data_IF_328192656325
#
_entry.id   IF_328192656325
#
_cell.length_a   1.000
_cell.length_b   1.000
_cell.length_c   1.000
_cell.angle_alpha   90.00
_cell.angle_beta   90.00
_cell.angle_gamma   90.00
#
_symmetry.space_group_name_H-M   'P 1'
#
loop_
_entity.id
_entity.type
_entity.pdbx_description
1 polymer ?
#
# COMPACT_ATOMS: atom_id res chain seq x y z
N UNK A 1 -46.90 -72.26 38.52
CA UNK A 1 -48.05 -71.64 39.55
C UNK A 1 -48.37 -69.69 39.89
N UNK A 2 -48.86 -69.10 39.41
CA UNK A 2 -49.18 -67.53 39.47
C UNK A 2 -48.48 -66.57 39.53
N UNK A 3 -48.05 -65.39 38.93
CA UNK A 3 -48.64 -64.05 38.81
C UNK A 3 -48.00 -63.24 39.47
N UNK A 4 -47.39 -61.95 39.37
CA UNK A 4 -48.09 -61.34 38.54
C UNK A 4 -47.20 -59.96 37.76
N UNK A 5 -47.96 -59.71 36.53
CA UNK A 5 -47.55 -58.05 36.40
C UNK A 5 -48.04 -56.93 37.21
N UNK A 6 -47.61 -56.20 37.00
CA UNK A 6 -47.89 -54.72 36.86
C UNK A 6 -47.00 -53.82 36.74
N UNK A 7 -47.55 -52.48 36.18
CA UNK A 7 -47.18 -51.48 35.98
C UNK A 7 -45.89 -50.31 36.15
N UNK A 8 -45.26 -50.04 34.83
CA UNK A 8 -44.26 -48.94 34.41
C UNK A 8 -44.73 -48.20 33.52
N UNK A 9 -45.84 -47.99 33.26
CA UNK A 9 -46.35 -46.91 32.10
C UNK A 9 -47.23 -45.87 32.89
N UNK A 10 -46.26 -44.44 32.43
CA UNK A 10 -46.36 -43.26 32.50
C UNK A 10 -45.77 -41.94 32.66
N UNK A 11 -44.45 -41.97 32.24
CA UNK A 11 -43.62 -40.58 32.61
C UNK A 11 -42.54 -40.48 31.34
N UNK A 12 -42.96 -41.27 29.92
CA UNK A 12 -42.11 -41.14 28.91
C UNK A 12 -42.55 -39.85 27.87
N UNK A 13 -43.88 -39.39 28.02
CA UNK A 13 -44.31 -38.53 27.03
C UNK A 13 -43.75 -36.95 27.68
N UNK A 14 -43.73 -36.56 29.02
CA UNK A 14 -43.56 -35.77 29.43
C UNK A 14 -42.04 -34.94 29.25
N UNK A 15 -41.22 -35.67 29.24
CA UNK A 15 -39.62 -35.47 29.25
C UNK A 15 -39.46 -34.98 27.48
N UNK A 16 -40.11 -35.86 26.49
CA UNK A 16 -39.87 -35.45 25.13
C UNK A 16 -40.72 -34.26 24.73
N UNK A 17 -41.63 -33.76 25.79
CA UNK A 17 -42.48 -32.24 25.30
C UNK A 17 -41.16 -31.20 26.13
N UNK A 18 -40.90 -31.98 27.36
CA UNK A 18 -39.80 -30.72 27.52
C UNK A 18 -38.39 -30.14 27.22
N UNK A 19 -37.79 -31.48 26.35
CA UNK A 19 -36.80 -31.47 25.40
C UNK A 19 -37.12 -30.67 24.26
N UNK A 20 -38.02 -30.46 23.47
CA UNK A 20 -38.48 -30.28 22.33
C UNK A 20 -38.55 -28.73 22.86
N UNK A 21 -38.81 -28.30 23.81
CA UNK A 21 -39.27 -26.78 24.09
C UNK A 21 -37.99 -26.25 24.81
N UNK A 22 -36.62 -26.88 25.36
CA UNK A 22 -35.67 -26.66 25.06
C UNK A 22 -34.77 -26.35 23.86
N UNK A 23 -35.08 -27.07 23.08
CA UNK A 23 -34.64 -26.59 21.85
C UNK A 23 -35.26 -25.60 20.68
N UNK A 24 -36.24 -25.57 21.20
CA UNK A 24 -37.01 -24.35 20.32
C UNK A 24 -36.45 -23.01 21.13
N UNK A 25 -35.84 -23.13 22.46
CA UNK A 25 -35.59 -21.50 22.73
C UNK A 25 -34.09 -21.65 22.69
N UNK A 26 -33.94 -22.49 21.82
CA UNK A 26 -32.38 -21.98 21.35
C UNK A 26 -32.56 -21.26 19.80
N UNK A 27 -33.31 -21.09 19.04
CA UNK A 27 -33.75 -20.25 17.54
C UNK A 27 -34.12 -19.22 17.58
N UNK A 28 -34.24 -18.78 18.68
CA UNK A 28 -34.57 -16.73 18.58
C UNK A 28 -33.11 -16.34 18.64
N UNK A 29 -32.38 -16.03 18.64
CA UNK A 29 -30.94 -15.57 18.28
C UNK A 29 -30.43 -16.10 17.28
N UNK A 30 -30.78 -16.22 16.30
CA UNK A 30 -30.45 -15.63 14.78
C UNK A 30 -29.79 -14.13 15.07
N UNK A 31 -28.87 -13.71 15.31
CA UNK A 31 -28.20 -12.85 14.60
C UNK A 31 -27.94 -12.11 13.55
N UNK A 32 -28.51 -11.39 13.68
CA UNK A 32 -29.06 -10.37 11.89
C UNK A 32 -27.72 -10.80 11.74
N UNK A 33 -27.68 -11.06 10.54
CA UNK A 33 -26.26 -11.77 9.79
C UNK A 33 -26.21 -10.40 9.26
N UNK A 34 -25.13 -9.84 9.68
CA UNK A 34 -25.13 -7.80 9.14
C UNK A 34 -24.90 -8.23 7.32
N UNK A 35 -25.68 -7.90 6.52
CA UNK A 35 -25.12 -8.26 4.56
C UNK A 35 -24.13 -6.93 4.51
N UNK A 36 -22.70 -7.13 4.34
CA UNK A 36 -22.14 -6.74 4.11
C UNK A 36 -22.24 -6.90 2.28
N UNK A 37 -22.27 -5.58 1.46
CA UNK A 37 -22.15 -5.17 0.00
C UNK A 37 -20.73 -5.02 -0.25
N UNK A 38 -20.31 -5.88 -1.09
CA UNK A 38 -19.14 -5.61 -1.79
C UNK A 38 -19.22 -3.91 -2.67
N UNK A 39 -18.06 -3.28 -2.42
CA UNK A 39 -18.22 -2.21 -3.56
C UNK A 39 -16.20 -2.58 -4.00
N UNK A 40 -16.80 -2.94 -5.17
CA UNK A 40 -15.31 -3.08 -5.93
C UNK A 40 -14.77 -2.49 -6.66
N UNK A 41 -13.44 -2.56 -6.04
CA UNK A 41 -12.13 -1.40 -6.36
C UNK A 41 -12.18 -1.60 -8.16
N UNK A 42 -11.19 -1.37 -8.90
CA UNK A 42 -11.69 -1.42 -10.42
C UNK A 42 -9.61 -2.34 -10.68
N UNK A 43 -8.92 -2.28 -9.87
CA UNK A 43 -7.71 -2.27 -9.96
C UNK A 43 -6.92 -3.02 -9.08
N UNK A 44 -7.24 -2.05 -7.84
CA UNK A 44 -6.52 -2.90 -6.47
C UNK A 44 -6.86 -4.42 -6.32
N UNK A 45 -5.81 -5.30 -6.47
CA UNK A 45 -5.93 -6.59 -5.76
C UNK A 45 -5.61 -7.00 -4.29
N UNK A 46 -5.08 -6.13 -3.87
CA UNK A 46 -4.60 -6.68 -1.99
C UNK A 46 -5.62 -6.02 -1.14
N UNK A 47 -5.89 -5.05 -1.80
CA UNK A 47 -7.49 -3.97 -1.30
C UNK A 47 -9.01 -4.14 -1.30
N UNK A 48 -9.83 -4.16 -0.42
CA UNK A 48 -11.14 -4.91 -0.79
C UNK A 48 -11.86 -3.90 -0.03
N UNK A 49 -12.92 -3.69 -0.64
CA UNK A 49 -13.96 -2.80 0.00
C UNK A 49 -15.65 -3.70 0.49
N UNK A 50 -15.95 -3.86 1.43
CA UNK A 50 -17.56 -3.84 1.83
C UNK A 50 -18.08 -3.05 2.32
N UNK A 51 -19.41 -2.17 1.98
CA UNK A 51 -20.48 -1.66 2.85
C UNK A 51 -21.26 -2.15 3.62
N UNK A 52 -21.68 -2.06 4.92
CA UNK A 52 -22.50 -2.05 5.93
C UNK A 52 -23.62 -0.88 6.41
N UNK A 53 -24.33 -1.12 7.07
CA UNK A 53 -25.46 -0.08 7.07
C UNK A 53 -24.90 0.64 8.54
N UNK A 54 -23.98 1.90 7.92
CA UNK A 54 -23.38 3.03 8.66
C UNK A 54 -21.85 2.82 9.05
N UNK A 55 -21.40 2.03 8.58
CA UNK A 55 -19.59 1.49 8.89
C UNK A 55 -19.24 0.77 6.71
N UNK A 56 -17.96 0.48 6.65
CA UNK A 56 -17.17 0.00 5.97
C UNK A 56 -16.64 -0.98 6.25
N UNK A 57 -15.90 -1.83 5.91
CA UNK A 57 -14.60 -2.92 6.02
C UNK A 57 -13.48 -3.26 4.85
N UNK A 58 -12.58 -2.73 4.92
CA UNK A 58 -11.81 -2.56 4.01
C UNK A 58 -10.94 -3.79 4.83
N UNK A 59 -10.54 -4.78 3.76
CA UNK A 59 -9.70 -5.55 3.69
C UNK A 59 -8.26 -6.11 3.08
N UNK A 60 -7.30 -6.03 3.56
CA UNK A 60 -6.44 -6.08 3.15
C UNK A 60 -5.33 -7.54 3.33
N UNK A 61 -5.15 -7.82 2.00
CA UNK A 61 -4.61 -9.30 1.46
C UNK A 61 -3.38 -9.29 1.90
N UNK A 62 -2.99 -10.60 2.57
CA UNK A 62 -1.42 -10.94 2.38
C UNK A 62 -0.41 -10.71 1.04
N UNK A 63 0.47 -9.87 1.08
CA UNK A 63 0.47 -9.77 -0.30
C UNK A 63 1.89 -10.93 -0.58
N UNK A 64 2.48 -11.16 0.36
CA UNK A 64 3.35 -12.12 0.70
C UNK A 64 2.77 -13.40 0.10
N UNK A 65 1.43 -13.86 0.77
CA UNK A 65 0.37 -15.24 0.98
C UNK A 65 -0.62 -14.27 0.58
N UNK A 66 -1.25 -14.40 -0.77
CA UNK A 66 -2.16 -14.00 -1.18
C UNK A 66 -3.84 -14.95 -0.58
N UNK A 67 -3.68 -16.12 0.15
CA UNK A 67 -4.76 -17.01 0.37
C UNK A 67 -4.67 -16.43 1.69
N UNK A 68 -4.31 -15.19 2.68
CA UNK A 68 -4.13 -14.66 3.71
C UNK A 68 -4.78 -13.26 3.96
N UNK A 69 -5.44 -12.72 5.06
CA UNK A 69 -5.71 -11.70 5.26
C UNK A 69 -4.54 -11.28 5.91
N UNK A 70 -4.01 -10.10 5.50
CA UNK A 70 -2.87 -9.16 6.37
C UNK A 70 -3.86 -8.59 8.02
N UNK A 71 -4.65 -7.91 7.20
CA UNK A 71 -5.35 -7.20 8.28
C UNK A 71 -6.77 -6.64 7.68
N UNK A 72 -7.71 -6.28 8.56
CA UNK A 72 -9.00 -5.76 8.30
C UNK A 72 -9.35 -4.84 9.14
N UNK A 73 -9.92 -3.14 8.58
CA UNK A 73 -10.30 -1.95 8.69
C UNK A 73 -11.79 -1.71 8.91
N UNK A 74 -12.44 -1.77 10.24
CA UNK A 74 -13.98 -1.40 10.41
C UNK A 74 -13.85 0.09 10.87
N UNK A 75 -14.17 0.71 9.53
CA UNK A 75 -14.40 2.54 9.68
C UNK A 75 -15.83 2.89 9.92
N UNK A 76 -15.89 3.40 11.17
CA UNK A 76 -17.04 3.70 11.79
C UNK A 76 -17.23 5.55 11.79
N UNK A 77 -18.25 6.07 10.71
CA UNK A 77 -18.38 7.21 11.34
C UNK A 77 -18.54 8.02 12.36
N UNK A 78 -17.84 9.09 13.09
CA UNK A 78 -18.14 9.48 14.14
C UNK A 78 -19.63 10.34 13.90
N UNK A 79 -20.76 9.42 15.09
CA UNK A 79 -21.85 9.94 15.02
C UNK A 79 -22.35 10.20 16.75
N UNK A 80 -23.70 10.57 16.66
CA UNK A 80 -23.90 10.85 18.38
C UNK A 80 -24.02 9.67 18.54
N UNK A 81 -23.43 9.87 20.26
CA UNK A 81 -23.43 8.85 21.27
C UNK A 81 -24.16 7.22 21.25
N UNK A 82 -25.39 7.32 21.06
CA UNK A 82 -26.12 5.92 20.92
C UNK A 82 -26.15 5.34 19.64
N UNK A 83 -26.31 6.29 18.43
CA UNK A 83 -25.73 5.14 16.94
C UNK A 83 -24.13 5.16 17.41
N UNK A 84 -23.24 5.72 17.73
CA UNK A 84 -22.12 5.39 17.92
C UNK A 84 -22.22 3.77 18.92
N UNK A 85 -22.79 3.70 20.05
CA UNK A 85 -22.47 2.30 20.84
C UNK A 85 -23.00 1.41 19.81
N UNK A 86 -24.22 1.15 18.98
CA UNK A 86 -24.83 0.52 18.17
C UNK A 86 -23.85 -0.30 17.16
N UNK A 87 -23.43 0.57 16.67
CA UNK A 87 -22.27 0.37 15.60
C UNK A 87 -21.18 -0.10 15.94
N UNK A 88 -20.55 0.42 17.07
CA UNK A 88 -19.23 -0.31 17.57
C UNK A 88 -19.38 -1.48 18.00
N UNK A 89 -20.67 -1.98 18.27
CA UNK A 89 -20.95 -3.37 18.92
C UNK A 89 -21.00 -4.18 17.81
N UNK A 90 -21.28 -3.85 16.85
CA UNK A 90 -21.69 -4.60 15.41
C UNK A 90 -20.40 -5.24 15.04
N UNK A 91 -19.59 -3.90 15.11
CA UNK A 91 -17.74 -4.02 14.42
C UNK A 91 -17.12 -4.89 15.68
N UNK A 92 -17.13 -4.71 16.75
CA UNK A 92 -16.58 -5.93 17.64
C UNK A 92 -17.32 -7.16 17.60
N UNK A 93 -18.62 -7.34 17.02
CA UNK A 93 -18.67 -8.68 16.73
C UNK A 93 -18.25 -9.05 15.26
N UNK A 94 -17.97 -8.41 14.37
CA UNK A 94 -17.48 -8.55 13.08
C UNK A 94 -16.20 -8.79 13.43
N UNK A 95 -15.09 -8.24 14.31
CA UNK A 95 -13.58 -8.32 14.63
C UNK A 95 -13.55 -9.82 15.71
N UNK A 96 -14.10 -10.02 16.61
CA UNK A 96 -14.49 -11.17 17.31
C UNK A 96 -14.76 -12.07 16.28
N UNK A 97 -15.21 -12.15 15.68
CA UNK A 97 -15.24 -13.66 14.39
C UNK A 97 -14.32 -13.82 13.79
N UNK A 98 -13.24 -12.90 13.44
CA UNK A 98 -11.90 -13.14 13.03
C UNK A 98 -10.93 -13.66 14.00
N UNK A 99 -11.25 -13.82 15.24
CA UNK A 99 -10.32 -13.62 16.38
C UNK A 99 -11.08 -15.86 16.32
N UNK A 100 -12.16 -15.76 16.60
CA UNK A 100 -12.89 -17.28 16.62
C UNK A 100 -12.47 -18.10 14.93
N UNK A 101 -12.27 -17.43 14.06
CA UNK A 101 -11.77 -18.21 12.67
C UNK A 101 -10.33 -18.72 13.10
N UNK A 102 -9.51 -17.78 13.15
CA UNK A 102 -8.16 -18.35 13.83
C UNK A 102 -7.95 -19.57 14.86
N UNK A 103 -8.52 -19.25 16.17
CA UNK A 103 -8.91 -19.97 17.11
C UNK A 103 -9.09 -21.60 16.38
N UNK A 104 -10.45 -21.60 15.71
CA UNK A 104 -10.71 -22.76 14.96
C UNK A 104 -9.88 -23.06 13.80
N UNK A 105 -8.67 -22.97 13.74
CA UNK A 105 -7.51 -23.54 13.02
C UNK A 105 -6.75 -24.32 13.84
N UNK A 106 -6.39 -24.47 14.65
CA UNK A 106 -5.73 -25.22 15.65
C UNK A 106 -4.78 -24.38 16.10
N UNK A 107 -4.56 -23.27 15.80
CA UNK A 107 -3.03 -22.35 16.01
C UNK A 107 -2.75 -22.32 17.46
N UNK A 108 -2.53 -23.17 17.85
CA UNK A 108 -2.67 -22.91 19.37
C UNK A 108 -0.51 -23.05 19.87
N UNK A 109 -0.12 -22.05 19.47
CA UNK A 109 1.55 -21.48 19.67
C UNK A 109 1.72 -20.22 20.48
N UNK A 110 2.29 -20.31 21.78
CA UNK A 110 1.73 -19.24 22.46
C UNK A 110 3.20 -17.86 22.02
N UNK A 111 3.96 -18.61 21.19
CA UNK A 111 5.36 -17.95 20.09
C UNK A 111 4.78 -17.05 19.44
N UNK A 112 3.58 -17.41 18.38
CA UNK A 112 3.28 -16.55 17.12
C UNK A 112 2.24 -15.38 17.67
N UNK A 113 2.22 -15.03 18.57
CA UNK A 113 1.79 -13.62 18.48
C UNK A 113 2.38 -12.36 18.14
N UNK A 114 3.13 -12.44 17.32
CA UNK A 114 3.88 -11.74 16.18
C UNK A 114 3.54 -11.51 14.80
N UNK A 115 3.11 -13.03 14.65
CA UNK A 115 2.32 -13.08 13.14
C UNK A 115 0.73 -12.31 13.50
N UNK A 116 0.65 -10.87 13.05
CA UNK A 116 -0.93 -10.83 12.98
C UNK A 116 -1.67 -11.10 11.47
N UNK A 117 -1.75 -12.50 11.51
CA UNK A 117 -2.92 -12.80 10.49
C UNK A 117 -3.76 -12.63 10.16
N UNK A 118 -4.64 -11.52 9.82
CA UNK A 118 -5.89 -11.79 10.41
C UNK A 118 -6.38 -10.87 11.10
N UNK A 119 -5.65 -9.97 11.78
CA UNK A 119 -5.89 -9.19 13.01
C UNK A 119 -6.95 -8.04 12.46
N UNK A 120 -7.82 -7.63 13.21
CA UNK A 120 -9.06 -6.63 12.66
C UNK A 120 -8.99 -5.18 13.77
N UNK A 121 -8.91 -4.05 13.01
CA UNK A 121 -9.16 -2.83 14.04
C UNK A 121 -10.35 -2.12 13.54
N UNK A 122 -10.84 -1.57 15.04
CA UNK A 122 -11.88 -0.63 14.64
C UNK A 122 -11.65 0.58 14.76
N UNK A 123 -11.79 1.79 13.81
CA UNK A 123 -11.21 2.89 13.81
C UNK A 123 -12.24 3.87 13.39
N UNK A 124 -12.31 4.64 14.44
CA UNK A 124 -13.65 5.98 14.06
C UNK A 124 -12.64 6.58 12.72
N UNK A 125 -13.88 7.86 12.03
CA UNK A 125 -13.42 8.31 11.08
C UNK A 125 -14.17 9.60 11.01
N UNK A 126 -14.06 10.61 10.58
CA UNK A 126 -12.70 10.96 10.18
C UNK A 126 -11.45 10.97 10.95
N UNK A 127 -10.26 10.10 10.89
CA UNK A 127 -9.09 10.58 11.44
C UNK A 127 -8.95 11.86 11.98
N UNK A 128 -8.18 12.16 13.00
CA UNK A 128 -7.64 13.75 13.26
C UNK A 128 -6.03 13.80 13.59
N UNK A 129 -5.70 12.81 13.66
CA UNK A 129 -4.26 12.74 14.57
C UNK A 129 -3.46 11.44 14.29
N UNK A 130 -2.50 11.46 13.00
CA UNK A 130 -1.88 10.85 12.45
C UNK A 130 -0.28 10.83 12.38
N UNK A 131 0.40 9.43 12.78
CA UNK A 131 1.39 9.12 12.74
C UNK A 131 1.96 9.00 11.08
N UNK A 132 2.58 9.43 10.57
CA UNK A 132 3.20 9.16 9.02
C UNK A 132 4.82 8.39 9.06
N UNK A 133 4.64 7.94 8.83
CA UNK A 133 5.84 7.15 8.53
C UNK A 133 7.26 7.48 7.29
N UNK A 134 6.20 7.49 6.39
CA UNK A 134 7.06 8.13 5.00
C UNK A 134 6.62 9.32 4.50
N UNK A 135 7.39 10.16 3.23
CA UNK A 135 6.94 11.20 2.93
C UNK A 135 5.65 11.26 1.83
N UNK A 136 5.88 9.82 0.78
CA UNK A 136 4.77 9.45 0.37
C UNK A 136 3.63 9.44 0.91
N UNK A 137 3.20 9.19 2.10
CA UNK A 137 1.90 9.28 2.68
C UNK A 137 1.52 10.44 3.16
N UNK A 138 2.85 11.51 3.37
CA UNK A 138 2.80 12.70 3.89
C UNK A 138 2.53 13.58 2.33
N UNK A 139 2.94 13.37 1.46
CA UNK A 139 1.77 13.79 0.27
C UNK A 139 0.75 13.61 -0.46
N UNK A 140 0.26 12.88 0.13
CA UNK A 140 -1.06 11.85 -0.02
C UNK A 140 -1.90 13.06 0.80
N UNK A 141 -1.80 12.95 2.10
CA UNK A 141 -2.26 13.97 2.69
C UNK A 141 -2.92 15.49 2.87
N UNK A 142 -1.57 15.62 2.37
CA UNK A 142 -1.25 17.18 1.38
C UNK A 142 -2.48 17.23 -0.07
N UNK A 143 -2.64 16.21 -0.62
CA UNK A 143 -3.15 16.72 -2.23
C UNK A 143 -4.16 15.98 -1.38
N UNK A 144 -4.59 15.39 -0.56
CA UNK A 144 -6.29 15.20 -0.22
C UNK A 144 -6.73 16.14 0.59
N UNK A 145 -6.04 17.38 1.03
CA UNK A 145 -6.56 18.48 1.75
C UNK A 145 -6.44 18.41 3.08
N UNK A 146 -5.95 16.87 3.59
CA UNK A 146 -6.05 17.08 5.16
C UNK A 146 -4.71 16.75 6.01
N UNK A 147 -3.78 16.97 5.07
CA UNK A 147 -2.38 17.43 6.24
C UNK A 147 -2.12 17.90 7.49
N UNK A 148 -3.36 18.65 7.78
CA UNK A 148 -3.47 19.09 9.38
C UNK A 148 -3.38 18.09 9.92
N UNK A 149 -3.94 16.78 9.71
CA UNK A 149 -3.83 15.46 10.52
C UNK A 149 -2.81 15.11 10.85
N UNK A 150 -1.62 15.01 10.34
CA UNK A 150 -0.07 14.74 10.40
C UNK A 150 0.34 15.22 11.58
N UNK A 151 0.31 14.53 12.88
CA UNK A 151 0.49 14.94 14.04
C UNK A 151 2.30 14.34 14.71
N UNK A 152 2.58 13.60 13.92
CA UNK A 152 3.88 13.11 14.03
C UNK A 152 4.71 12.58 12.64
N UNK A 153 6.00 12.36 12.83
CA UNK A 153 6.27 11.99 10.88
C UNK A 153 7.96 11.04 11.47
N UNK A 154 8.23 10.21 10.57
CA UNK A 154 9.53 9.42 10.81
C UNK A 154 10.13 9.89 9.51
N UNK A 155 11.56 9.89 9.06
CA UNK A 155 12.53 10.39 7.93
C UNK A 155 12.28 11.85 7.95
N UNK A 156 11.76 12.32 8.95
CA UNK A 156 12.09 13.82 8.35
C UNK A 156 12.59 14.82 7.52
N UNK A 157 14.29 14.05 7.37
CA UNK A 157 14.66 14.65 6.51
C UNK A 157 14.32 14.60 5.02
N UNK A 158 13.64 13.63 4.66
CA UNK A 158 13.09 13.64 3.49
C UNK A 158 11.49 13.77 3.12
N UNK A 159 11.13 14.81 3.67
CA UNK A 159 9.64 15.92 3.74
C UNK A 159 10.14 16.26 3.34
N UNK A 160 9.34 17.18 1.89
CA UNK A 160 9.59 18.98 2.05
C UNK A 160 8.58 19.40 1.21
N UNK A 161 7.46 19.36 2.62
CA UNK A 161 6.42 20.19 3.14
C UNK A 161 6.12 20.74 3.46
N UNK A 162 5.92 22.30 3.11
CA UNK A 162 5.55 23.01 4.34
C UNK A 162 4.78 23.24 5.31
N UNK A 163 3.69 22.19 5.50
CA UNK A 163 2.83 22.44 6.88
C UNK A 163 3.80 21.01 7.70
N UNK A 164 4.67 20.42 6.96
CA UNK A 164 5.31 19.22 8.26
C UNK A 164 6.79 20.29 8.82
N UNK A 165 7.29 20.86 7.58
CA UNK A 165 8.29 21.75 8.35
C UNK A 165 8.45 22.90 9.04
N UNK A 166 7.00 23.67 9.14
CA UNK A 166 6.32 25.03 9.82
C UNK A 166 6.06 23.92 11.32
N UNK A 167 5.27 22.97 10.90
CA UNK A 167 4.86 21.82 12.68
C UNK A 167 6.16 21.27 13.27
N UNK A 168 7.16 20.99 12.35
CA UNK A 168 8.10 20.61 13.50
C UNK A 168 8.68 21.37 14.13
N UNK A 169 8.87 22.51 13.31
CA UNK A 169 9.55 23.72 13.66
C UNK A 169 8.95 24.47 15.45
N UNK A 170 7.43 24.37 14.88
CA UNK A 170 6.23 25.44 16.34
C UNK A 170 6.46 23.88 17.30
N UNK A 171 6.55 23.04 16.91
CA UNK A 171 6.32 21.41 17.79
C UNK A 171 4.99 21.33 17.65
N UNK A 172 4.25 21.41 16.69
CA UNK A 172 2.82 20.67 16.49
C UNK A 172 2.70 19.83 15.72
N UNK A 173 3.87 19.08 15.18
CA UNK A 173 4.21 17.73 14.31
C UNK A 173 5.75 17.47 15.47
N UNK A 174 5.53 16.15 15.75
CA UNK A 174 6.11 15.53 16.44
C UNK A 174 7.37 14.92 15.25
N UNK A 175 8.66 14.63 15.60
CA UNK A 175 9.71 13.96 14.69
C UNK A 175 10.27 12.57 15.56
N UNK A 176 9.36 11.36 15.03
CA UNK A 176 9.51 10.02 15.55
C UNK A 176 10.78 9.30 15.28
N UNK A 177 11.71 10.05 14.33
CA UNK A 177 13.04 9.32 14.07
C UNK A 177 12.62 8.73 13.33
N UNK A 178 13.39 7.65 12.83
CA UNK A 178 13.38 6.41 12.20
C UNK A 178 12.55 5.40 11.91
N UNK A 179 12.13 5.29 10.77
CA UNK A 179 10.50 4.99 10.22
C UNK A 179 10.58 3.27 10.49
N UNK A 180 11.73 2.73 10.36
CA UNK A 180 12.08 1.51 10.72
C UNK A 180 11.91 0.75 12.52
N UNK A 181 12.38 1.80 13.21
CA UNK A 181 11.89 1.74 14.71
C UNK A 181 12.14 3.08 15.33
N UNK A 182 10.41 3.70 15.59
CA UNK A 182 9.80 4.75 15.63
C UNK A 182 10.47 5.15 17.40
N UNK A 183 10.57 6.15 17.73
CA UNK A 183 10.29 6.54 19.35
C UNK A 183 9.46 6.36 19.77
N UNK A 184 9.00 5.40 20.65
CA UNK A 184 7.73 4.59 21.33
C UNK A 184 7.58 6.35 22.37
N UNK A 185 8.08 6.56 22.41
CA UNK A 185 8.00 8.03 23.78
C UNK A 185 7.38 8.86 22.79
N UNK A 186 8.35 9.41 22.06
CA UNK A 186 7.25 10.71 20.92
C UNK A 186 6.00 10.33 20.98
N UNK A 187 6.13 9.04 20.16
CA UNK A 187 4.54 8.48 20.28
C UNK A 187 3.75 8.33 21.40
N UNK A 188 4.08 7.91 22.48
CA UNK A 188 3.37 7.94 23.57
C UNK A 188 2.84 9.75 23.94
N UNK A 189 3.78 11.02 23.71
CA UNK A 189 3.12 11.69 23.88
C UNK A 189 2.55 12.27 22.85
N UNK A 190 2.55 11.82 21.93
CA UNK A 190 1.48 12.52 20.94
C UNK A 190 0.53 11.89 20.92
N UNK A 191 0.24 10.66 21.09
CA UNK A 191 -0.97 9.63 21.23
C UNK A 191 -2.09 9.60 19.86
N UNK A 192 -1.60 9.92 18.65
CA UNK A 192 -2.52 9.75 17.01
C UNK A 192 -3.06 8.44 17.69
N UNK A 193 -4.75 9.17 16.51
CA UNK A 193 -5.69 7.81 16.02
C UNK A 193 -4.85 7.45 15.43
N UNK A 194 -4.19 7.01 14.69
CA UNK A 194 -3.71 6.02 13.86
C UNK A 194 -1.89 6.15 13.71
N UNK A 195 -1.54 5.09 13.42
CA UNK A 195 -0.21 5.13 12.45
C UNK A 195 -0.06 4.70 10.75
N UNK A 196 0.17 5.18 10.66
CA UNK A 196 0.68 4.68 8.82
C UNK A 196 1.94 4.05 8.81
N UNK A 197 2.20 2.59 8.59
CA UNK A 197 3.47 2.38 8.57
C UNK A 197 3.30 1.54 7.34
N UNK A 198 4.83 0.89 7.04
CA UNK A 198 4.90 0.19 5.89
C UNK A 198 5.39 -0.97 6.28
N UNK A 199 4.34 -2.03 5.69
CA UNK A 199 4.49 -3.91 6.35
C UNK A 199 6.26 -4.38 5.71
N UNK A 200 6.78 -4.98 5.50
CA UNK A 200 7.67 -5.42 5.10
C UNK A 200 7.82 -7.13 5.56
N UNK A 201 7.62 -7.93 4.26
CA UNK A 201 8.32 -9.89 4.58
C UNK A 201 9.08 -10.00 5.94
N UNK A 202 8.40 -10.80 6.33
CA UNK A 202 9.60 -11.44 7.55
C UNK A 202 9.88 -10.10 8.76
N UNK A 203 8.96 -9.38 8.70
CA UNK A 203 9.42 -8.08 9.23
C UNK A 203 8.81 -8.38 11.08
N UNK A 204 8.63 -9.69 11.11
CA UNK A 204 8.08 -10.38 12.93
C UNK A 204 7.12 -9.54 13.72
N UNK A 205 6.21 -7.69 12.50
CA UNK A 205 5.48 -7.49 13.01
C UNK A 205 6.28 -6.04 13.38
N UNK A 206 5.75 -4.79 14.22
CA UNK A 206 5.87 -3.71 14.20
C UNK A 206 6.43 -3.80 15.80
N UNK A 207 7.04 -4.55 16.75
CA UNK A 207 7.41 -4.85 17.79
C UNK A 207 7.16 -4.45 19.39
N UNK A 208 7.41 -3.55 19.31
CA UNK A 208 7.40 -2.39 20.67
C UNK A 208 5.48 -1.35 20.49
N UNK A 209 5.60 -0.92 18.70
CA UNK A 209 4.74 -0.02 18.72
C UNK A 209 3.58 -0.03 18.97
N UNK A 210 3.14 -1.92 18.47
CA UNK A 210 1.86 -2.70 18.70
C UNK A 210 1.51 -2.77 20.17
N UNK A 211 2.32 -2.60 20.99
CA UNK A 211 1.61 -2.49 22.59
C UNK A 211 1.13 -1.51 22.47
N UNK A 212 1.37 0.33 22.40
CA UNK A 212 1.03 0.95 22.30
C UNK A 212 -0.55 0.89 22.20
N UNK A 213 -1.48 0.38 21.76
CA UNK A 213 -2.87 -0.07 21.18
C UNK A 213 -3.02 1.33 20.19
N UNK A 214 -2.91 1.60 19.78
CA UNK A 214 -2.54 2.66 18.84
C UNK A 214 -2.95 1.78 17.50
N UNK A 215 -4.07 2.26 16.65
CA UNK A 215 -4.60 1.18 15.14
C UNK A 215 -3.30 1.67 14.61
N UNK A 216 -2.73 0.63 13.87
CA UNK A 216 -1.39 0.57 12.69
C UNK A 216 -2.31 0.47 11.45
N UNK A 217 -2.41 1.25 10.47
CA UNK A 217 -2.71 1.34 8.81
C UNK A 217 -1.14 0.78 8.33
N UNK A 218 -1.77 -0.31 8.07
CA UNK A 218 -0.56 -1.15 6.58
C UNK A 218 -0.63 -0.73 5.60
N UNK A 219 0.52 0.11 5.59
CA UNK A 219 0.75 0.73 3.76
C UNK A 219 1.39 -0.12 2.53
N UNK A 220 0.38 -0.60 2.40
CA UNK A 220 1.58 -1.74 1.67
C UNK A 220 0.46 -1.84 0.17
N UNK A 221 0.23 -0.49 -0.07
CA UNK A 221 0.12 -0.09 -2.09
C UNK A 221 1.54 -0.18 -2.55
N UNK A 222 2.13 -0.40 -2.13
CA UNK A 222 3.73 -0.46 -2.72
C UNK A 222 3.37 -1.80 -3.75
N UNK A 223 2.78 -3.12 -2.96
CA UNK A 223 2.96 -4.28 -3.50
C UNK A 223 1.85 -4.65 -4.54
N UNK A 224 1.10 -3.73 -5.06
CA UNK A 224 -0.05 -3.68 -6.32
C UNK A 224 1.17 -4.41 -7.41
N UNK A 225 0.26 -5.03 -8.28
CA UNK A 225 0.75 -5.40 -9.31
C UNK A 225 0.67 -4.26 -10.62
N UNK A 226 0.02 -3.20 -10.59
CA UNK A 226 0.04 -2.18 -11.32
C UNK A 226 0.13 -0.73 -10.92
N UNK A 227 0.26 0.48 -11.76
CA UNK A 227 0.09 1.38 -11.38
C UNK A 227 -0.76 2.13 -10.66
N UNK A 228 -2.09 1.38 -11.54
CA UNK A 228 -3.30 2.26 -11.47
C UNK A 228 -4.09 1.19 -9.78
N UNK A 229 -3.62 0.10 -10.08
CA UNK A 229 -3.75 -0.78 -8.61
C UNK A 229 -3.66 0.34 -7.52
N UNK A 230 -2.16 0.56 -7.38
CA UNK A 230 -1.49 1.77 -6.46
C UNK A 230 -1.79 2.51 -6.19
N UNK A 231 -2.46 3.24 -7.13
CA UNK A 231 -3.01 4.66 -7.25
C UNK A 231 -4.43 4.51 -6.63
N UNK A 232 -5.45 3.44 -6.39
CA UNK A 232 -6.59 3.84 -6.50
C UNK A 232 -6.92 3.37 -5.03
N UNK A 233 -5.74 3.19 -3.84
CA UNK A 233 -5.78 2.83 -2.75
C UNK A 233 -6.31 4.38 -1.95
N UNK A 234 -5.98 5.25 -2.62
CA UNK A 234 -6.30 6.92 -2.80
C UNK A 234 -7.64 6.82 -1.59
N UNK A 235 -8.49 6.31 -2.44
CA UNK A 235 -9.87 5.60 -2.18
C UNK A 235 -10.28 5.04 -0.23
N UNK A 236 -9.10 4.20 -0.09
CA UNK A 236 -9.45 3.71 1.40
C UNK A 236 -8.35 4.84 2.40
N UNK A 237 -7.35 5.68 1.90
CA UNK A 237 -7.24 6.74 2.70
C UNK A 237 -8.20 7.92 2.71
N UNK A 238 -8.33 7.99 1.77
CA UNK A 238 -9.39 9.09 2.30
C UNK A 238 -10.72 9.09 3.03
N UNK A 239 -11.34 7.50 2.86
CA UNK A 239 -11.93 7.21 3.99
C UNK A 239 -11.57 7.39 5.37
N UNK A 240 -10.41 7.14 5.40
CA UNK A 240 -9.77 7.17 6.97
C UNK A 240 -10.49 8.71 7.50
N UNK A 241 -9.89 9.62 6.43
CA UNK A 241 -9.72 11.08 6.77
C UNK A 241 -10.70 12.18 5.90
N UNK A 242 -12.10 11.40 5.78
CA UNK A 242 -13.28 11.90 5.25
C UNK A 242 -12.83 12.98 4.31
N UNK A 243 -12.74 12.69 3.31
CA UNK A 243 -11.97 13.64 1.59
C UNK A 243 -12.22 12.08 0.64
N UNK A 244 -13.51 11.63 0.49
CA UNK A 244 -13.92 10.56 -0.06
C UNK A 244 -13.82 11.56 -1.62
N UNK A 245 -14.94 12.57 -1.46
CA UNK A 245 -15.04 12.96 -3.13
C UNK A 245 -13.64 13.70 -3.74
N UNK A 246 -12.90 14.30 -2.86
CA UNK A 246 -11.61 14.53 -3.62
C UNK A 246 -10.75 13.66 -4.11
N UNK A 247 -10.20 11.94 -3.03
CA UNK A 247 -9.82 11.45 -3.71
C UNK A 247 -10.62 10.39 -5.04
N UNK A 248 -11.53 11.02 -5.27
CA UNK A 248 -12.72 9.80 -6.61
C UNK A 248 -12.08 11.28 -7.81
N UNK A 249 -12.29 12.42 -7.01
CA UNK A 249 -12.29 13.17 -8.21
C UNK A 249 -10.58 13.13 -8.97
N UNK A 250 -9.46 13.24 -7.93
CA UNK A 250 -7.95 12.71 -8.11
C UNK A 250 -7.88 11.47 -9.10
N UNK A 251 -8.59 10.20 -8.45
CA UNK A 251 -8.49 9.19 -9.26
C UNK A 251 -9.23 8.95 -10.35
N UNK A 252 -10.50 10.23 -10.68
CA UNK A 252 -10.85 9.82 -12.18
C UNK A 252 -10.22 10.58 -13.24
N UNK A 253 -8.94 11.30 -12.76
CA UNK A 253 -8.03 12.14 -13.34
C UNK A 253 -6.79 11.36 -13.77
N UNK A 254 -6.69 10.69 -12.94
CA UNK A 254 -5.20 10.35 -13.04
C UNK A 254 -5.49 8.60 -14.09
N UNK A 255 -6.54 7.81 -13.46
CA UNK A 255 -6.96 6.95 -14.41
C UNK A 255 -7.34 7.22 -15.92
N UNK A 256 -7.98 8.49 -16.15
CA UNK A 256 -8.33 8.98 -17.61
C UNK A 256 -6.56 9.27 -18.27
N UNK A 257 -5.92 10.02 -17.48
CA UNK A 257 -4.86 10.18 -18.28
C UNK A 257 -3.64 9.38 -18.39
N UNK A 258 -3.97 8.17 -17.40
CA UNK A 258 -3.07 7.00 -17.70
C UNK A 258 -2.99 6.30 -18.80
N UNK A 259 -4.80 5.92 -19.11
CA UNK A 259 -5.38 5.41 -19.82
C UNK A 259 -4.81 5.68 -21.27
N UNK A 260 -5.46 6.97 -21.51
CA UNK A 260 -5.13 8.07 -22.40
C UNK A 260 -3.34 7.68 -23.05
N UNK A 261 -2.60 7.92 -22.10
CA UNK A 261 -1.37 7.46 -22.50
C UNK A 261 -0.76 6.74 -22.70
N UNK A 262 -0.85 5.36 -22.51
CA UNK A 262 -0.79 4.12 -22.51
C UNK A 262 -1.40 3.58 -23.96
N UNK A 263 -2.77 4.47 -24.73
CA UNK A 263 -3.19 4.15 -25.40
C UNK A 263 -2.21 5.09 -26.69
N UNK A 264 -1.82 6.02 -26.41
CA UNK A 264 -1.09 6.67 -27.37
C UNK A 264 0.35 6.31 -27.54
N UNK A 265 1.25 6.02 -26.73
CA UNK A 265 2.59 5.28 -26.30
C UNK A 265 2.27 3.65 -26.89
N UNK A 266 0.82 3.47 -27.47
CA UNK A 266 0.86 2.11 -28.31
C UNK A 266 0.70 2.40 -29.50
N UNK A 267 0.46 3.23 -29.71
CA UNK A 267 0.78 3.99 -31.30
C UNK A 267 2.44 4.07 -32.10
N UNK A 268 3.38 3.78 -31.16
CA UNK A 268 4.99 4.46 -31.35
C UNK A 268 4.83 3.27 -32.57
N UNK A 269 5.91 3.70 -33.56
CA UNK A 269 6.44 3.06 -34.31
C UNK A 269 7.43 1.91 -33.87
N UNK A 270 7.92 2.66 -32.62
CA UNK A 270 9.18 1.83 -32.79
C UNK A 270 9.41 1.91 -30.68
N UNK A 271 9.83 0.96 -30.23
CA UNK A 271 10.12 0.81 -29.06
C UNK A 271 11.78 0.36 -28.60
N UNK A 272 12.02 1.41 -28.39
CA UNK A 272 13.47 1.90 -27.42
C UNK A 272 13.79 0.50 -26.86
N UNK A 273 14.79 -0.08 -27.03
CA UNK A 273 15.69 -1.15 -25.66
C UNK A 273 15.77 -0.07 -24.16
N UNK A 274 14.98 -0.14 -23.13
CA UNK A 274 15.78 0.34 -22.06
C UNK A 274 16.10 -0.37 -21.22
N UNK A 275 17.03 -0.04 -20.46
CA UNK A 275 17.97 0.08 -19.92
C UNK A 275 17.56 1.16 -18.32
N UNK A 276 17.56 0.07 -17.12
CA UNK A 276 17.14 0.95 -15.89
C UNK A 276 18.19 0.67 -15.05
N UNK A 277 18.02 1.48 -13.78
CA UNK A 277 18.45 1.36 -12.57
C UNK A 277 19.94 1.86 -12.52
N UNK A 278 20.91 1.78 -11.64
CA UNK A 278 22.40 1.33 -11.69
C UNK A 278 22.90 0.45 -10.70
N UNK A 279 24.21 0.47 -10.58
CA UNK A 279 25.00 -0.36 -9.23
C UNK A 279 24.34 0.06 -7.85
N UNK A 280 24.35 -0.65 -6.64
CA UNK A 280 24.23 -0.52 -5.15
C UNK A 280 24.91 -1.73 -4.72
N UNK A 281 25.21 -1.53 -3.69
CA UNK A 281 26.12 -1.96 -3.23
C UNK A 281 26.89 -3.70 -3.77
N UNK A 282 27.10 -3.38 -5.25
CA UNK A 282 28.06 -4.31 -5.95
C UNK A 282 26.77 -4.81 -6.61
N UNK A 283 25.33 -5.07 -6.73
CA UNK A 283 24.21 -5.40 -7.21
C UNK A 283 23.41 -4.23 -8.23
N UNK A 284 23.15 -5.21 -9.12
CA UNK A 284 22.23 -4.12 -9.89
C UNK A 284 20.64 -4.65 -9.76
N UNK A 285 19.81 -3.61 -9.05
CA UNK A 285 18.53 -4.06 -8.61
C UNK A 285 17.71 -3.88 -9.83
N UNK A 286 16.74 -4.84 -10.68
CA UNK A 286 16.21 -4.36 -11.87
C UNK A 286 14.84 -4.50 -11.42
N UNK A 287 13.72 -3.97 -11.64
CA UNK A 287 12.54 -3.91 -11.78
C UNK A 287 12.08 -4.90 -12.40
N UNK A 288 11.33 -6.37 -12.09
CA UNK A 288 10.62 -7.36 -12.72
C UNK A 288 9.67 -6.84 -13.57
N UNK A 289 9.42 -8.00 -14.69
CA UNK A 289 8.43 -7.19 -15.72
C UNK A 289 7.04 -7.02 -15.00
N UNK A 290 7.02 -8.29 -13.74
CA UNK A 290 5.40 -7.88 -14.09
C UNK A 290 5.26 -6.70 -12.09
N UNK A 291 6.21 -6.28 -12.13
CA UNK A 291 6.36 -5.17 -10.96
C UNK A 291 5.43 -4.27 -11.89
N UNK A 292 5.31 -3.11 -10.60
CA UNK A 292 4.62 -1.57 -11.02
C UNK A 292 5.20 -0.88 -11.78
N UNK A 293 6.82 -0.80 -11.70
CA UNK A 293 7.60 -0.27 -12.92
C UNK A 293 7.98 -0.63 -14.05
N UNK A 294 7.90 -2.04 -14.01
CA UNK A 294 8.02 -3.18 -15.00
C UNK A 294 6.16 -2.87 -16.28
N UNK A 295 5.54 -3.00 -15.43
CA UNK A 295 4.45 -2.58 -16.52
C UNK A 295 4.41 -1.31 -16.97
N UNK A 296 4.62 -0.59 -16.03
CA UNK A 296 5.15 1.30 -16.07
C UNK A 296 5.63 1.70 -17.41
N UNK A 297 7.11 0.37 -17.77
CA UNK A 297 7.80 0.69 -18.69
C UNK A 297 7.01 0.01 -20.13
N UNK A 298 6.71 -0.71 -20.01
CA UNK A 298 5.82 -1.77 -21.14
C UNK A 298 4.65 -1.08 -21.40
N UNK A 299 3.88 0.40 -21.08
CA UNK A 299 2.60 1.00 -20.75
C UNK A 299 3.02 2.27 -21.67
N UNK A 300 4.15 2.53 -21.41
CA UNK A 300 5.38 3.48 -22.17
C UNK A 300 5.79 3.25 -22.96
N UNK A 301 5.76 2.29 -23.67
CA UNK A 301 5.94 1.47 -25.09
C UNK A 301 7.85 1.04 -25.41
N UNK A 302 8.13 1.41 -23.94
CA UNK A 302 9.62 0.40 -24.36
C UNK A 302 9.56 -0.93 -24.17
N UNK A 303 10.73 -1.44 -25.16
CA UNK A 303 11.17 -3.10 -24.94
C UNK A 303 12.09 -2.62 -23.72
N UNK A 304 11.52 -3.03 -22.56
CA UNK A 304 12.33 -3.40 -21.32
C UNK A 304 13.03 -4.30 -21.06
N UNK A 305 14.36 -4.41 -21.01
CA UNK A 305 15.23 -5.15 -21.39
C UNK A 305 14.97 -6.60 -20.59
N UNK A 306 14.40 -6.26 -19.01
CA UNK A 306 14.47 -7.40 -17.92
C UNK A 306 12.75 -7.26 -17.83
N UNK A 307 12.05 -7.46 -18.53
CA UNK A 307 10.31 -7.25 -19.21
C UNK A 307 10.49 -9.02 -18.51
N UNK A 308 11.37 -10.10 -18.86
CA UNK A 308 10.80 -11.45 -18.82
C UNK A 308 11.20 -11.78 -17.47
N UNK A 309 11.81 -11.06 -16.34
CA UNK A 309 12.25 -11.45 -15.08
C UNK A 309 10.63 -11.47 -14.22
N UNK A 310 10.58 -12.66 -13.79
CA UNK A 310 9.71 -12.57 -12.71
C UNK A 310 9.44 -12.49 -10.92
N UNK A 311 8.52 -11.86 -11.16
CA UNK A 311 7.75 -11.02 -10.03
C UNK A 311 7.48 -9.98 -9.68
N UNK A 312 7.34 -9.47 -8.21
CA UNK A 312 6.20 -8.14 -8.66
C UNK A 312 6.94 -6.99 -7.86
N UNK A 313 8.54 -7.60 -7.35
CA UNK A 313 9.69 -6.76 -6.79
C UNK A 313 10.73 -6.20 -8.13
N UNK A 314 12.26 -5.99 -7.31
CA UNK A 314 12.79 -5.98 -7.99
C UNK A 314 14.05 -6.93 -8.14
N UNK A 315 14.89 -7.34 -8.68
CA UNK A 315 15.91 -8.94 -8.70
C UNK A 315 16.99 -7.77 -8.75
N UNK A 316 18.13 -8.41 -8.01
CA UNK A 316 19.23 -8.13 -8.24
C UNK A 316 20.00 -9.15 -9.05
N UNK A 317 20.72 -8.61 -10.00
CA UNK A 317 21.84 -9.29 -11.02
C UNK A 317 23.13 -8.78 -10.85
N UNK A 318 24.23 -9.35 -11.86
CA UNK A 318 25.15 -8.83 -11.58
C UNK A 318 25.79 -7.83 -12.49
N UNK A 319 26.37 -7.05 -12.79
CA UNK A 319 27.07 -6.19 -13.79
C UNK A 319 26.85 -7.16 -14.84
N UNK A 320 28.05 -8.06 -14.93
CA UNK A 320 28.55 -8.77 -16.13
C UNK A 320 27.03 -9.13 -16.82
N UNK A 321 26.38 -9.44 -16.33
CA UNK A 321 24.77 -10.00 -16.43
C UNK A 321 24.01 -9.06 -17.19
N UNK A 322 23.69 -7.71 -16.34
CA UNK A 322 23.67 -6.62 -16.93
C UNK A 322 23.95 -5.98 -18.33
N UNK A 323 25.52 -6.30 -18.03
CA UNK A 323 26.19 -5.59 -19.58
C UNK A 323 25.99 -7.00 -20.35
N UNK A 324 26.04 -7.95 -20.75
CA UNK A 324 25.60 -9.22 -21.81
C UNK A 324 24.03 -8.45 -22.31
N UNK A 325 22.90 -8.08 -21.28
CA UNK A 325 21.97 -7.93 -21.99
C UNK A 325 21.33 -7.09 -22.52
N UNK A 326 22.29 -5.58 -21.75
CA UNK A 326 22.27 -4.49 -22.33
C UNK A 326 22.63 -3.25 -22.81
N UNK A 327 24.23 -4.01 -22.96
CA UNK A 327 25.16 -3.24 -23.61
C UNK A 327 24.81 -2.13 -25.26
N UNK A 328 23.74 -2.54 -25.32
CA UNK A 328 23.75 -1.83 -26.79
C UNK A 328 21.95 -1.36 -26.19
N UNK A 329 21.55 -1.53 -25.41
CA UNK A 329 20.58 -0.55 -25.05
C UNK A 329 19.96 0.96 -25.89
N UNK A 330 19.15 1.46 -26.08
CA UNK A 330 18.82 2.83 -26.69
C UNK A 330 19.01 3.73 -25.83
N UNK A 331 17.96 3.80 -24.71
CA UNK A 331 17.54 4.60 -23.75
C UNK A 331 18.56 3.90 -22.24
N UNK A 332 18.93 5.09 -21.38
CA UNK A 332 19.24 4.49 -19.83
C UNK A 332 18.54 5.61 -19.01
N UNK A 333 17.32 5.26 -18.10
CA UNK A 333 16.71 5.86 -16.97
C UNK A 333 17.86 5.36 -15.71
N UNK A 334 18.23 6.20 -15.39
CA UNK A 334 18.05 6.07 -13.25
C UNK A 334 17.82 6.87 -12.62
N UNK A 335 17.84 6.21 -11.70
CA UNK A 335 17.56 6.93 -10.35
C UNK A 335 18.56 7.82 -8.92
N UNK A 336 18.86 8.02 -9.10
CA UNK A 336 20.02 8.65 -7.76
C UNK A 336 19.73 9.46 -6.69
N UNK A 337 20.14 9.59 -5.54
CA UNK A 337 20.13 10.40 -4.49
C UNK A 337 21.71 11.03 -3.60
N UNK A 338 22.19 12.09 -4.08
CA UNK A 338 23.37 12.37 -4.35
C UNK A 338 23.25 14.19 -4.20
N UNK A 339 24.61 14.55 -2.69
CA UNK A 339 24.28 16.06 -2.78
C UNK A 339 24.32 16.98 -3.88
N UNK A 340 25.19 16.27 -5.03
CA UNK A 340 25.79 17.15 -6.01
C UNK A 340 24.85 16.41 -7.15
N UNK A 341 24.13 17.28 -8.33
CA UNK A 341 23.46 16.42 -9.41
C UNK A 341 24.94 15.76 -10.10
N UNK A 342 24.21 14.65 -10.74
CA UNK A 342 24.83 13.44 -11.54
C UNK A 342 25.36 13.93 -12.83
N UNK A 343 26.80 13.79 -13.21
CA UNK A 343 27.52 13.61 -14.20
C UNK A 343 27.79 12.86 -15.48
N UNK A 344 28.09 12.53 -16.60
CA UNK A 344 28.73 11.33 -17.13
C UNK A 344 29.82 11.26 -16.48
N UNK A 345 30.80 12.81 -16.16
CA UNK A 345 32.22 11.91 -15.36
C UNK A 345 32.12 11.89 -14.30
N UNK A 346 31.06 11.68 -13.73
CA UNK A 346 30.78 11.33 -12.05
C UNK A 346 30.23 9.87 -12.39
N UNK A 347 29.57 9.60 -13.11
CA UNK A 347 29.09 7.99 -13.75
C UNK A 347 30.44 6.95 -14.03
N UNK A 348 31.27 7.39 -14.87
CA UNK A 348 32.55 6.89 -15.22
C UNK A 348 33.53 7.20 -13.97
N UNK A 349 33.53 8.33 -13.12
CA UNK A 349 34.20 7.75 -12.03
C UNK A 349 33.90 6.75 -11.27
N UNK A 350 32.49 6.64 -11.01
CA UNK A 350 31.94 6.18 -10.22
C UNK A 350 32.37 4.54 -10.19
N UNK A 351 32.13 4.30 -11.41
CA UNK A 351 32.35 2.92 -12.07
C UNK A 351 32.61 2.85 -13.73
N UNK A 352 33.63 3.33 -13.54
CA UNK A 352 34.45 2.99 -14.99
C UNK A 352 33.72 2.25 -15.88
N UNK A 353 33.24 0.38 -15.57
CA UNK A 353 32.96 -0.19 -16.71
C UNK A 353 31.42 0.08 -17.39
N UNK A 354 30.44 1.40 -16.57
CA UNK A 354 29.30 2.33 -17.26
C UNK A 354 29.73 2.68 -18.38
N UNK A 355 30.85 2.82 -18.82
CA UNK A 355 31.43 3.10 -20.20
C UNK A 355 31.15 2.42 -21.27
N UNK A 356 30.47 1.18 -20.94
CA UNK A 356 30.81 0.18 -22.30
C UNK A 356 29.24 0.27 -22.77
N UNK A 357 28.23 0.70 -21.92
CA UNK A 357 26.83 0.58 -22.72
C UNK A 357 26.94 1.76 -23.54
N UNK A 358 25.84 1.11 -24.67
CA UNK A 358 25.53 2.74 -26.03
C UNK A 358 25.08 3.78 -25.30
N UNK A 359 23.90 3.88 -24.20
CA UNK A 359 23.40 4.58 -23.34
C UNK A 359 24.45 6.17 -23.26
N UNK A 360 25.82 5.48 -22.97
CA UNK A 360 26.97 6.30 -22.30
C UNK A 360 27.27 7.19 -22.95
N UNK A 361 27.70 6.30 -24.40
CA UNK A 361 28.62 6.95 -25.01
C UNK A 361 28.06 7.58 -26.29
N UNK A 362 26.38 7.61 -26.84
CA UNK A 362 25.66 8.20 -27.38
C UNK A 362 24.92 9.33 -26.48
N UNK A 363 25.04 9.67 -25.37
CA UNK A 363 24.42 10.50 -24.66
C UNK A 363 22.93 10.41 -24.13
N UNK A 364 21.91 9.24 -24.42
CA UNK A 364 20.86 9.08 -23.85
C UNK A 364 20.82 8.64 -22.56
N UNK A 365 21.46 8.76 -21.87
CA UNK A 365 21.26 8.59 -20.42
C UNK A 365 19.89 9.94 -19.48
N UNK A 366 18.75 9.42 -18.71
CA UNK A 366 17.74 10.55 -18.17
C UNK A 366 18.26 10.32 -16.72
N UNK A 367 18.40 10.63 -15.84
CA UNK A 367 18.67 10.56 -14.31
C UNK A 367 17.29 11.33 -13.89
N UNK A 368 16.97 11.06 -12.89
CA UNK A 368 15.79 11.34 -11.71
C UNK A 368 16.40 11.36 -10.42
N UNK A 369 17.02 12.75 -10.36
CA UNK A 369 17.81 13.20 -8.66
C UNK A 369 16.45 13.31 -7.40
N UNK A 370 16.45 12.21 -6.85
CA UNK A 370 15.90 12.04 -5.61
C UNK A 370 15.68 12.85 -4.76
N UNK A 371 16.92 13.52 -4.58
CA UNK A 371 17.13 14.36 -3.39
C UNK A 371 16.92 15.64 -3.38
N UNK A 372 16.39 16.41 -5.19
CA UNK A 372 15.48 17.53 -5.60
C UNK A 372 13.88 17.39 -6.03
N UNK A 373 13.51 16.32 -5.95
CA UNK A 373 12.23 15.85 -6.72
C UNK A 373 11.38 15.26 -6.01
N UNK A 374 9.95 15.44 -5.94
CA UNK A 374 8.94 14.56 -5.35
C UNK A 374 8.65 13.61 -6.20
N UNK A 375 9.57 12.78 -6.55
CA UNK A 375 9.04 11.19 -7.30
C UNK A 375 8.60 10.16 -6.41
N UNK A 376 9.23 10.14 -5.60
CA UNK A 376 8.35 9.19 -3.84
C UNK A 376 6.89 9.57 -3.48
N UNK A 377 6.96 10.59 -3.59
CA UNK A 377 6.22 11.49 -3.47
C UNK A 377 4.52 11.54 -3.68
N UNK A 378 5.11 11.63 -5.00
CA UNK A 378 3.76 12.00 -6.12
C UNK A 378 3.19 10.27 -6.66
N UNK A 379 4.60 9.98 -7.67
CA UNK A 379 4.32 8.72 -8.17
C UNK A 379 3.61 7.93 -7.67
N UNK A 380 3.40 7.60 -6.73
CA UNK A 380 2.30 6.12 -6.29
C UNK A 380 0.91 6.60 -6.40
N UNK A 381 0.57 7.78 -6.32
CA UNK A 381 -0.69 8.20 -6.42
C UNK A 381 -0.75 8.64 -8.01
N UNK A 382 0.01 9.24 -8.19
CA UNK A 382 -0.40 10.11 -9.87
C UNK A 382 0.69 9.49 -10.49
N UNK A 383 0.65 8.09 -11.48
CA UNK A 383 1.56 7.46 -11.94
C UNK A 383 0.68 8.21 -13.35
N UNK A 384 -0.10 8.62 -13.56
CA UNK A 384 -0.34 8.78 -14.91
C UNK A 384 1.02 10.31 -15.32
N UNK A 385 1.77 11.33 -14.46
CA UNK A 385 2.72 12.44 -14.47
C UNK A 385 3.95 11.35 -15.01
N UNK A 386 4.12 9.84 -14.09
CA UNK A 386 5.62 9.65 -14.41
C UNK A 386 5.48 8.50 -15.83
N UNK A 387 4.03 8.20 -15.82
CA UNK A 387 3.96 7.35 -17.66
C UNK A 387 4.29 8.74 -18.60
N UNK A 388 4.24 10.11 -18.86
CA UNK A 388 3.71 11.24 -19.43
C UNK A 388 5.23 11.19 -19.59
N UNK A 389 6.40 11.50 -18.67
CA UNK A 389 7.84 11.27 -18.66
C UNK A 389 8.19 10.67 -19.58
N UNK A 390 7.82 9.18 -19.18
CA UNK A 390 8.29 8.38 -19.71
C UNK A 390 8.04 8.20 -21.20
N UNK A 391 6.56 8.51 -21.61
CA UNK A 391 5.93 8.65 -23.37
C UNK A 391 7.05 9.85 -24.00
N UNK A 392 7.59 10.73 -23.22
CA UNK A 392 8.15 11.87 -23.81
C UNK A 392 9.65 11.40 -23.90
N UNK A 393 10.32 10.53 -23.11
CA UNK A 393 11.39 10.32 -22.97
C UNK A 393 11.93 9.34 -24.66
N UNK A 394 10.97 8.14 -24.32
CA UNK A 394 10.78 7.17 -25.32
C UNK A 394 10.46 7.47 -26.70
N UNK A 395 9.32 8.53 -26.61
CA UNK A 395 8.66 8.82 -27.79
C UNK A 395 8.60 10.51 -28.04
N UNK A 396 9.49 11.03 -28.15
CA UNK A 396 9.20 12.56 -27.86
C UNK A 396 8.13 13.09 -29.15
N UNK A 397 7.89 12.08 -30.48
CA UNK A 397 7.06 12.55 -31.34
C UNK A 397 5.92 12.65 -31.10
N UNK A 398 5.51 11.61 -29.88
CA UNK A 398 3.95 11.64 -29.46
C UNK A 398 3.73 12.67 -28.71
N UNK A 399 4.51 13.34 -27.80
CA UNK A 399 4.24 14.78 -27.10
C UNK A 399 5.03 15.79 -26.76
N UNK A 400 5.58 16.34 -27.98
CA UNK A 400 6.81 17.11 -28.35
C UNK A 400 7.01 18.34 -27.41
N UNK A 401 5.80 18.55 -27.08
CA UNK A 401 5.99 19.80 -25.91
C UNK A 401 5.81 19.65 -24.08
N UNK A 402 6.12 18.24 -24.09
CA UNK A 402 5.97 17.44 -22.42
C UNK A 402 7.42 18.30 -22.22
N UNK A 403 7.66 18.69 -20.90
CA UNK A 403 9.25 18.75 -20.70
C UNK A 403 9.09 17.90 -19.50
N UNK A 404 9.74 16.32 -19.28
CA UNK A 404 9.41 16.05 -18.33
C UNK A 404 10.01 16.22 -16.44
N UNK A 405 8.81 16.10 -16.01
CA UNK A 405 9.29 16.69 -14.51
C UNK A 405 10.28 15.89 -13.67
N UNK A 406 10.39 14.44 -14.00
CA UNK A 406 10.90 13.83 -13.16
C UNK A 406 12.41 13.51 -13.14
N UNK A 407 12.35 12.90 -14.66
CA UNK A 407 13.77 13.03 -15.87
C UNK A 407 14.72 14.16 -15.69
N UNK A 408 15.83 14.36 -16.16
CA UNK A 408 16.64 15.56 -17.09
C UNK A 408 17.65 14.30 -17.60
N UNK A 409 18.08 14.87 -18.94
CA UNK A 409 19.34 14.30 -19.46
C UNK A 409 20.52 14.62 -18.66
N UNK A 410 21.13 13.37 -18.71
CA UNK A 410 22.42 13.15 -18.18
C UNK A 410 23.30 14.58 -18.63
N UNK A 411 23.93 15.64 -17.57
CA UNK A 411 25.15 16.21 -18.12
C UNK A 411 26.44 16.37 -18.25
N UNK A 412 27.51 16.40 -19.22
CA UNK A 412 28.95 16.17 -18.82
C UNK A 412 29.22 16.91 -17.26
#
# INVERSE_FOLDING_TARGET
MYRKFSLLTSHFPLFIVLLLFLVASCSENRKEATSLTPEPLRYATNLTCERGDGYSVWTLRNPWDTTAVLHRYILIPATPQKAHSTLYRKAESLASLDSCAIMAKGLESPHLRGDLEGSSSIIQVPVRSAGVATAVHCGLLDELGVASAIAGVCEKQYIDLPVVSRGLADGTVADFGNGMNPNIERIMDVTPDVLLLTPFEHSGGYGRVERLGIPIIECAEYMEASPLARAEWIRFYAELFGAEERADSIFSVVEQNYLELKALAATASTRPRLLTEMLYGGQWFVPCGQSTMGIMYSDAGADYIFRSLSGQGSTALTFERVLDEAEDADIWLLRYNNAQPLTYRQLASDYQPYTHFRPFTEHTIWACDLAHNHFYEETPFHPDRLLRDLVAILHPELIPSHQPIYYRPLTE
#
